data_IF_191613693187
#
_entry.id   IF_191613693187
#
_cell.length_a   1.000
_cell.length_b   1.000
_cell.length_c   1.000
_cell.angle_alpha   90.00
_cell.angle_beta   90.00
_cell.angle_gamma   90.00
#
_symmetry.space_group_name_H-M   'P 1'
#
loop_
_entity.id
_entity.type
_entity.pdbx_description
1 polymer ?
#
# COMPACT_ATOMS: atom_id res chain seq x y z
N UNK A 1 8.28 47.31 -54.03
CA UNK A 1 7.34 45.72 -53.65
C UNK A 1 8.56 45.48 -52.59
N UNK A 2 7.52 44.51 -52.06
CA UNK A 2 8.84 43.81 -50.62
C UNK A 2 9.19 42.10 -50.81
N UNK A 3 10.01 41.74 -50.82
CA UNK A 3 10.52 40.90 -51.23
C UNK A 3 11.15 40.23 -49.90
N UNK A 4 11.01 38.28 -49.63
CA UNK A 4 11.55 37.71 -48.73
C UNK A 4 12.48 36.90 -49.39
N UNK A 5 12.99 36.13 -48.05
CA UNK A 5 14.36 34.91 -48.77
C UNK A 5 14.37 34.25 -47.09
N UNK A 6 14.77 32.86 -46.72
CA UNK A 6 15.28 32.06 -46.25
C UNK A 6 16.76 31.54 -46.18
N UNK A 7 17.27 31.92 -47.25
CA UNK A 7 18.68 31.62 -47.44
C UNK A 7 19.49 33.05 -47.38
N UNK A 8 18.97 34.24 -47.65
CA UNK A 8 19.30 35.39 -48.03
C UNK A 8 19.82 35.45 -49.23
N UNK A 9 19.46 34.84 -50.34
CA UNK A 9 20.34 34.84 -51.49
C UNK A 9 18.88 34.67 -52.79
N UNK A 10 17.83 33.59 -52.39
CA UNK A 10 17.11 33.64 -53.48
C UNK A 10 15.59 34.40 -52.96
N UNK A 11 15.16 35.52 -53.49
CA UNK A 11 14.01 36.44 -52.96
C UNK A 11 12.89 35.91 -53.92
N UNK A 12 11.73 35.75 -52.79
CA UNK A 12 10.72 35.95 -53.05
C UNK A 12 9.47 37.22 -52.72
N UNK A 13 8.52 37.44 -53.86
CA UNK A 13 7.39 38.40 -53.43
C UNK A 13 6.66 38.31 -52.60
N UNK A 14 6.66 38.95 -51.65
CA UNK A 14 5.62 39.43 -50.24
C UNK A 14 4.30 39.36 -51.09
N UNK A 15 3.20 38.38 -50.89
CA UNK A 15 2.04 38.53 -51.30
C UNK A 15 0.74 38.36 -50.41
N UNK A 16 1.27 37.76 -49.50
CA UNK A 16 0.21 37.48 -48.22
C UNK A 16 1.23 37.17 -47.22
N UNK A 17 0.35 36.60 -45.87
CA UNK A 17 1.17 35.54 -44.66
C UNK A 17 1.89 34.56 -45.03
N UNK A 18 2.73 34.29 -44.59
CA UNK A 18 3.11 32.19 -44.80
C UNK A 18 3.04 31.95 -43.49
N UNK A 19 2.94 30.40 -43.18
CA UNK A 19 3.54 29.60 -42.28
C UNK A 19 4.89 29.10 -41.77
N UNK A 20 5.51 29.27 -40.92
CA UNK A 20 6.85 28.42 -40.36
C UNK A 20 6.54 27.10 -40.48
N UNK A 21 7.32 26.10 -40.58
CA UNK A 21 7.27 24.86 -39.74
C UNK A 21 8.10 24.56 -38.81
N UNK A 22 8.07 23.86 -37.44
CA UNK A 22 8.67 23.28 -36.57
C UNK A 22 10.92 23.62 -37.19
N UNK A 23 10.91 24.15 -35.85
CA UNK A 23 12.35 24.57 -36.05
C UNK A 23 12.71 26.45 -36.16
N UNK A 24 13.88 26.56 -36.71
CA UNK A 24 14.72 27.36 -35.89
C UNK A 24 14.95 28.39 -37.46
N UNK A 25 13.97 29.76 -37.76
CA UNK A 25 13.99 30.08 -38.67
C UNK A 25 14.57 31.58 -39.42
N UNK A 26 15.50 31.80 -40.32
CA UNK A 26 16.04 33.14 -39.75
C UNK A 26 15.37 33.82 -41.40
N UNK A 27 14.57 34.33 -41.44
CA UNK A 27 13.18 35.05 -42.44
C UNK A 27 14.71 36.86 -42.71
N UNK A 28 15.06 36.96 -44.05
CA UNK A 28 15.81 38.04 -44.53
C UNK A 28 14.57 39.07 -45.43
N UNK A 29 14.34 39.99 -45.29
CA UNK A 29 13.36 40.86 -46.23
C UNK A 29 14.41 42.31 -46.73
N UNK A 30 13.66 42.44 -47.53
CA UNK A 30 13.98 43.83 -48.31
C UNK A 30 13.00 44.02 -49.00
N UNK A 31 12.96 45.27 -49.49
CA UNK A 31 12.26 46.28 -50.40
C UNK A 31 13.26 47.04 -51.62
N UNK A 32 12.28 46.92 -52.79
CA UNK A 32 12.21 47.83 -53.48
C UNK A 32 11.70 48.74 -54.19
N UNK A 33 11.65 49.83 -54.46
CA UNK A 33 11.19 51.18 -55.27
C UNK A 33 10.60 51.24 -55.86
N UNK A 34 10.06 52.14 -56.66
CA UNK A 34 9.79 52.34 -58.40
C UNK A 34 10.69 52.88 -59.33
N UNK A 35 12.09 53.08 -58.64
CA UNK A 35 12.86 53.50 -59.34
C UNK A 35 14.09 52.47 -59.49
N UNK A 36 13.86 50.96 -58.92
CA UNK A 36 14.97 50.10 -58.72
C UNK A 36 15.94 50.18 -57.53
N UNK A 37 15.14 50.90 -56.77
CA UNK A 37 16.59 50.83 -55.57
C UNK A 37 15.94 49.84 -55.04
N UNK A 38 17.31 48.82 -54.21
CA UNK A 38 17.12 48.09 -52.98
C UNK A 38 17.27 48.16 -51.78
N UNK A 39 17.10 48.30 -50.87
CA UNK A 39 17.77 48.75 -49.22
C UNK A 39 18.10 47.64 -49.17
N UNK A 40 19.12 47.58 -48.01
CA UNK A 40 19.74 47.03 -47.34
C UNK A 40 18.73 45.73 -46.40
N UNK A 41 19.55 44.31 -46.75
CA UNK A 41 18.52 42.99 -46.14
C UNK A 41 18.49 43.04 -45.00
N UNK A 42 17.59 43.32 -44.33
CA UNK A 42 16.90 43.24 -42.76
C UNK A 42 16.88 41.30 -42.78
N UNK A 43 16.97 41.03 -41.27
CA UNK A 43 16.93 39.87 -40.88
C UNK A 43 16.29 39.77 -39.55
N UNK A 44 15.53 38.28 -38.88
CA UNK A 44 14.92 38.14 -38.13
C UNK A 44 14.54 37.04 -37.97
N UNK A 45 14.90 36.06 -36.62
CA UNK A 45 14.98 34.81 -36.35
C UNK A 45 13.67 34.56 -35.70
N UNK A 46 12.86 33.50 -36.51
CA UNK A 46 11.72 32.74 -35.39
C UNK A 46 11.68 31.57 -35.16
N UNK A 47 11.82 31.04 -34.03
CA UNK A 47 11.96 29.98 -33.37
C UNK A 47 10.08 29.31 -33.62
N UNK A 48 9.71 28.19 -34.17
CA UNK A 48 8.80 27.82 -34.18
C UNK A 48 8.57 26.13 -33.40
N UNK A 49 7.91 26.18 -32.55
CA UNK A 49 7.51 24.88 -31.76
C UNK A 49 6.16 24.33 -31.44
N UNK A 50 6.15 23.04 -31.63
CA UNK A 50 4.73 22.81 -31.89
C UNK A 50 5.00 21.31 -31.19
N UNK A 51 5.75 20.58 -30.51
CA UNK A 51 5.94 19.43 -29.94
C UNK A 51 6.45 19.66 -28.13
N UNK A 52 5.28 19.24 -27.45
CA UNK A 52 5.08 19.22 -26.39
C UNK A 52 6.09 18.51 -25.73
N UNK A 53 6.79 18.65 -24.14
CA UNK A 53 7.86 18.23 -23.67
C UNK A 53 7.37 16.78 -23.98
N UNK A 54 8.34 16.12 -23.16
CA UNK A 54 8.21 14.54 -22.16
C UNK A 54 8.81 14.33 -21.16
N UNK A 55 8.04 13.80 -20.12
CA UNK A 55 8.25 13.89 -18.61
C UNK A 55 8.18 12.30 -18.18
N UNK A 56 9.40 12.20 -17.56
CA UNK A 56 9.91 10.47 -17.15
C UNK A 56 9.34 10.85 -15.49
N UNK A 57 8.44 9.28 -14.41
CA UNK A 57 8.44 9.98 -13.42
C UNK A 57 9.32 8.19 -12.83
N UNK A 58 10.00 9.08 -11.93
CA UNK A 58 10.50 7.80 -10.64
C UNK A 58 10.20 7.63 -9.71
N UNK A 59 9.18 6.46 -9.26
CA UNK A 59 9.78 6.01 -7.60
C UNK A 59 10.50 5.39 -6.78
N UNK A 60 11.00 6.07 -5.72
CA UNK A 60 12.01 5.41 -5.18
C UNK A 60 11.20 4.90 -3.80
N UNK A 61 11.31 3.57 -3.61
CA UNK A 61 10.75 3.05 -1.97
C UNK A 61 11.31 1.66 -2.13
N UNK A 62 11.01 1.26 -0.87
CA UNK A 62 11.26 -0.32 -0.95
C UNK A 62 10.32 -1.02 -0.62
N UNK A 63 9.77 -1.47 -2.50
CA UNK A 63 9.02 -2.71 -2.27
C UNK A 63 8.80 -3.65 -2.25
N UNK A 64 7.56 -4.02 -1.85
CA UNK A 64 6.86 -5.32 -1.67
C UNK A 64 6.56 -5.81 -3.41
N UNK A 65 5.28 -6.64 -3.12
CA UNK A 65 5.04 -6.68 -4.36
C UNK A 65 3.72 -5.67 -4.90
N UNK A 66 3.68 -5.75 -6.01
CA UNK A 66 2.20 -5.08 -7.07
C UNK A 66 2.58 -3.48 -6.48
N UNK A 67 3.62 -2.81 -6.59
CA UNK A 67 3.58 -1.79 -6.15
C UNK A 67 3.23 -0.85 -4.65
N UNK A 68 3.02 -1.94 -3.82
CA UNK A 68 3.18 -2.00 -1.93
C UNK A 68 4.66 -1.14 -2.06
N UNK A 69 4.67 0.15 -1.34
CA UNK A 69 5.96 -0.05 -0.03
C UNK A 69 5.94 -0.17 1.42
N UNK A 70 6.87 -0.96 1.97
CA UNK A 70 7.13 -1.14 3.61
C UNK A 70 7.93 0.36 3.76
N UNK A 71 8.51 1.24 3.47
CA UNK A 71 8.94 2.02 3.86
C UNK A 71 8.02 3.39 2.90
N UNK A 72 9.32 5.04 3.48
CA UNK A 72 9.17 5.70 2.57
C UNK A 72 9.44 5.87 0.51
N UNK A 73 8.47 6.69 0.42
CA UNK A 73 8.27 6.89 -1.03
C UNK A 73 8.72 8.24 -1.47
N UNK A 74 9.90 7.93 -2.49
CA UNK A 74 10.22 9.64 -2.92
C UNK A 74 9.66 9.39 -4.56
N UNK A 75 8.98 10.28 -4.84
CA UNK A 75 8.89 10.54 -6.06
C UNK A 75 9.53 11.44 -7.09
N UNK A 76 10.10 11.29 -7.99
CA UNK A 76 10.95 12.16 -8.80
C UNK A 76 10.11 12.49 -9.99
N UNK A 77 10.01 13.29 -10.94
CA UNK A 77 9.95 13.98 -12.04
C UNK A 77 10.97 14.53 -13.07
N UNK A 78 11.15 14.12 -14.21
CA UNK A 78 12.41 15.02 -14.80
C UNK A 78 11.62 15.08 -16.39
N UNK A 79 11.36 16.49 -16.76
CA UNK A 79 11.16 16.66 -17.89
C UNK A 79 12.21 17.14 -18.78
N UNK A 80 11.90 17.07 -20.21
CA UNK A 80 12.93 17.51 -21.21
C UNK A 80 11.85 17.93 -22.35
N UNK A 81 12.37 18.81 -23.22
CA UNK A 81 11.93 19.46 -24.17
C UNK A 81 13.10 19.49 -25.35
N UNK A 82 13.27 19.43 -26.61
CA UNK A 82 13.78 19.30 -27.32
C UNK A 82 14.38 20.79 -28.41
N UNK A 83 13.69 21.71 -28.14
CA UNK A 83 13.28 23.39 -28.87
C UNK A 83 13.54 24.40 -28.03
N UNK A 84 11.63 24.42 -27.47
CA UNK A 84 11.75 25.83 -26.72
C UNK A 84 12.31 25.30 -25.19
N UNK A 85 12.64 24.41 -24.89
CA UNK A 85 12.93 23.82 -23.44
C UNK A 85 11.78 24.18 -22.32
N UNK A 86 11.53 23.64 -21.49
CA UNK A 86 10.43 23.43 -20.39
C UNK A 86 10.41 24.40 -19.46
N UNK A 87 9.04 25.23 -19.55
CA UNK A 87 8.72 26.27 -18.62
C UNK A 87 8.45 25.53 -17.50
N UNK A 88 7.53 24.72 -17.26
CA UNK A 88 7.08 24.29 -16.02
C UNK A 88 6.74 22.58 -16.04
N UNK A 89 6.82 21.84 -15.18
CA UNK A 89 5.95 21.01 -14.86
C UNK A 89 4.64 20.60 -13.97
N UNK A 90 3.99 20.31 -13.75
CA UNK A 90 2.68 20.17 -12.93
C UNK A 90 2.28 18.78 -12.84
N UNK A 91 1.90 18.48 -11.03
CA UNK A 91 1.61 17.30 -10.58
C UNK A 91 0.05 17.62 -9.72
N UNK A 92 -0.68 16.95 -9.31
CA UNK A 92 -1.22 16.33 -8.13
C UNK A 92 -1.45 15.09 -7.64
N UNK A 93 -1.62 14.89 -6.79
CA UNK A 93 -1.99 13.99 -5.66
C UNK A 93 -3.01 13.79 -5.65
N UNK A 94 -3.83 12.13 -5.54
CA UNK A 94 -5.23 12.01 -5.28
C UNK A 94 -6.19 12.86 -5.88
N UNK A 95 -6.13 12.94 -6.99
CA UNK A 95 -7.23 14.03 -7.49
C UNK A 95 -7.58 15.18 -7.04
N UNK A 96 -6.13 15.85 -6.15
CA UNK A 96 -6.59 17.12 -5.85
C UNK A 96 -5.86 18.66 -6.65
N UNK A 97 -5.86 19.70 -6.34
CA UNK A 97 -5.14 20.79 -7.09
C UNK A 97 -3.89 20.62 -7.62
N UNK A 98 -4.08 20.93 -9.07
CA UNK A 98 -2.42 21.17 -10.19
C UNK A 98 -1.43 21.96 -9.17
N UNK A 99 -0.58 21.72 -9.07
CA UNK A 99 0.85 22.47 -8.22
C UNK A 99 2.42 22.32 -9.17
N UNK A 100 2.88 23.06 -9.18
CA UNK A 100 4.13 23.12 -9.89
C UNK A 100 4.94 22.55 -8.86
N UNK A 101 5.87 21.66 -10.05
CA UNK A 101 6.48 20.35 -9.53
C UNK A 101 8.11 21.57 -9.34
N UNK A 102 8.52 21.86 -8.00
CA UNK A 102 9.59 22.22 -7.32
C UNK A 102 10.52 21.56 -7.25
N UNK A 103 10.34 20.04 -7.15
CA UNK A 103 11.23 19.30 -6.10
C UNK A 103 10.95 17.73 -6.08
N UNK A 104 11.33 17.06 -5.53
CA UNK A 104 11.26 15.66 -5.30
C UNK A 104 10.15 15.21 -4.18
N UNK A 105 9.50 14.97 -3.73
CA UNK A 105 8.34 14.83 -3.10
C UNK A 105 8.11 13.09 -2.27
N UNK A 106 8.07 13.29 -0.86
CA UNK A 106 8.50 11.89 0.04
C UNK A 106 7.06 11.97 0.65
N UNK A 107 6.12 10.95 0.54
CA UNK A 107 5.07 10.14 0.69
C UNK A 107 5.95 9.22 2.50
N UNK A 108 5.22 9.44 3.68
CA UNK A 108 5.50 9.23 4.76
C UNK A 108 4.34 8.57 5.40
N UNK A 109 2.94 9.13 5.04
CA UNK A 109 1.90 8.39 5.47
C UNK A 109 0.93 7.29 4.90
N UNK A 110 0.71 6.39 5.65
CA UNK A 110 0.20 5.29 4.85
C UNK A 110 -0.98 5.60 3.70
N UNK A 111 -1.24 4.56 2.88
CA UNK A 111 -2.20 4.86 1.68
C UNK A 111 -2.05 4.50 0.64
N UNK A 112 -3.17 4.26 -0.15
CA UNK A 112 -3.03 4.73 -1.29
C UNK A 112 -2.90 6.47 -2.38
N UNK A 113 -2.08 6.08 -2.95
CA UNK A 113 -1.62 6.85 -3.82
C UNK A 113 -1.70 6.65 -4.88
N UNK A 114 -2.41 8.01 -6.12
CA UNK A 114 -2.75 8.34 -7.27
C UNK A 114 -1.90 9.44 -7.68
N UNK A 115 -1.24 9.18 -8.43
CA UNK A 115 0.15 10.80 -9.22
C UNK A 115 -0.11 10.93 -10.48
N UNK A 116 -0.44 12.04 -10.44
CA UNK A 116 -0.90 12.62 -12.38
C UNK A 116 0.29 13.54 -12.37
N UNK A 117 1.05 14.06 -13.59
CA UNK A 117 1.81 14.66 -14.25
C UNK A 117 1.19 15.17 -15.06
N UNK A 118 2.00 16.58 -16.16
CA UNK A 118 2.33 16.80 -17.29
C UNK A 118 3.20 17.94 -17.41
N UNK A 119 4.09 18.56 -18.55
CA UNK A 119 4.61 19.29 -18.40
C UNK A 119 4.18 20.48 -19.58
N UNK A 120 4.65 21.40 -19.53
CA UNK A 120 4.44 23.08 -20.46
C UNK A 120 5.72 23.55 -20.79
N UNK A 121 6.03 23.56 -22.49
CA UNK A 121 7.11 24.23 -22.35
C UNK A 121 6.88 25.83 -22.97
N UNK A 122 8.17 26.14 -23.17
CA UNK A 122 8.30 27.65 -23.61
C UNK A 122 7.27 28.31 -24.88
N UNK A 123 7.28 27.12 -25.70
CA UNK A 123 6.21 27.84 -27.08
C UNK A 123 4.47 27.46 -26.35
N UNK A 124 4.44 27.44 -25.28
CA UNK A 124 3.08 26.90 -24.72
C UNK A 124 2.46 25.44 -25.65
N UNK A 125 3.40 25.05 -25.93
CA UNK A 125 2.67 23.21 -25.61
C UNK A 125 2.76 22.43 -24.67
N UNK A 126 1.24 21.99 -24.51
CA UNK A 126 1.64 20.89 -23.29
C UNK A 126 1.65 19.52 -23.57
N UNK A 127 1.88 18.84 -22.50
CA UNK A 127 2.11 17.70 -22.80
C UNK A 127 0.73 16.69 -22.56
N UNK A 128 0.17 15.60 -22.89
CA UNK A 128 -0.59 14.77 -22.24
C UNK A 128 -0.38 14.22 -20.65
N UNK A 129 -1.34 14.36 -20.00
CA UNK A 129 -0.88 13.74 -18.65
C UNK A 129 -1.14 12.57 -18.34
N UNK A 130 0.06 12.42 -17.78
CA UNK A 130 0.47 10.89 -16.95
C UNK A 130 -0.08 10.53 -15.90
N UNK A 131 -0.02 9.40 -15.36
CA UNK A 131 -0.47 8.73 -14.19
C UNK A 131 0.77 7.78 -13.80
N UNK A 132 0.71 7.28 -12.33
CA UNK A 132 1.16 6.33 -11.76
C UNK A 132 0.57 6.24 -10.19
N UNK A 133 0.34 5.10 -9.79
CA UNK A 133 0.08 4.92 -8.42
C UNK A 133 0.85 3.82 -7.49
N UNK A 134 0.94 4.00 -6.03
CA UNK A 134 1.84 3.24 -5.16
C UNK A 134 0.99 3.06 -3.97
N UNK A 135 1.06 1.68 -3.12
CA UNK A 135 0.62 1.98 -1.76
C UNK A 135 1.28 1.86 -0.86
N UNK A 136 1.50 2.73 0.13
CA UNK A 136 2.71 2.50 1.65
C UNK A 136 1.85 2.32 2.68
N UNK A 137 2.17 1.33 3.37
CA UNK A 137 1.95 0.37 4.36
C UNK A 137 3.07 -0.12 5.29
N UNK A 138 3.33 0.54 6.00
CA UNK A 138 4.81 0.47 7.07
C UNK A 138 3.96 -0.46 7.94
N UNK A 139 3.01 -0.98 8.29
CA UNK A 139 2.71 -1.08 9.50
C UNK A 139 2.85 -3.15 9.04
N UNK A 140 2.96 -4.07 9.84
CA UNK A 140 3.01 -5.05 9.60
C UNK A 140 1.56 -6.14 9.70
N UNK A 141 1.37 -7.27 9.81
CA UNK A 141 -0.36 -7.80 9.85
C UNK A 141 0.04 -8.60 11.22
N UNK A 142 -0.89 -8.45 11.90
CA UNK A 142 -1.31 -9.42 12.91
C UNK A 142 -2.20 -10.32 12.78
N UNK A 143 -1.30 -11.42 13.60
CA UNK A 143 -2.49 -12.58 13.52
C UNK A 143 -3.48 -13.13 14.51
N UNK A 144 -4.41 -13.82 14.25
CA UNK A 144 -5.81 -13.80 14.74
C UNK A 144 -5.67 -15.63 14.33
N UNK A 145 -6.05 -15.96 15.24
CA UNK A 145 -6.60 -17.87 15.55
C UNK A 145 -7.24 -18.19 16.60
N UNK A 146 -7.65 -19.18 16.20
CA UNK A 146 -8.56 -20.11 16.88
C UNK A 146 -8.63 -21.32 16.75
N UNK A 147 -9.32 -22.37 16.83
CA UNK A 147 -9.19 -24.15 16.20
C UNK A 147 -10.42 -24.30 15.77
N UNK A 148 -9.87 -25.49 15.28
CA UNK A 148 -11.31 -26.24 14.49
C UNK A 148 -11.94 -27.22 15.38
N UNK A 149 -13.15 -26.93 15.86
CA UNK A 149 -14.05 -27.91 17.08
C UNK A 149 -14.12 -28.94 16.87
N UNK A 150 -13.73 -29.54 15.84
CA UNK A 150 -13.97 -31.30 15.73
C UNK A 150 -12.47 -31.48 15.69
N UNK A 151 -11.82 -31.19 14.59
CA UNK A 151 -10.09 -31.89 15.17
C UNK A 151 -9.19 -31.26 16.13
N UNK A 152 -9.63 -30.47 17.09
CA UNK A 152 -9.10 -29.99 18.00
C UNK A 152 -7.78 -28.99 17.29
N UNK A 153 -7.95 -28.80 16.02
CA UNK A 153 -6.14 -28.03 15.78
C UNK A 153 -6.72 -26.82 15.46
N UNK A 154 -5.37 -26.00 15.55
CA UNK A 154 -5.05 -24.49 15.61
C UNK A 154 -5.82 -23.80 14.22
N UNK A 155 -6.44 -23.12 13.74
CA UNK A 155 -6.68 -22.05 13.04
C UNK A 155 -6.38 -21.04 12.95
N UNK A 156 -5.73 -20.04 11.88
CA UNK A 156 -4.98 -19.29 12.20
C UNK A 156 -5.17 -18.11 10.88
N UNK A 157 -5.34 -16.87 10.95
CA UNK A 157 -5.24 -15.91 9.67
C UNK A 157 -4.87 -15.14 9.58
N UNK A 158 -4.05 -14.22 8.75
CA UNK A 158 -3.55 -12.63 8.93
C UNK A 158 -4.88 -11.60 9.21
N UNK A 159 -4.10 -10.72 10.13
CA UNK A 159 -4.99 -9.29 9.97
C UNK A 159 -3.77 -7.93 9.65
N UNK A 160 -4.99 -7.45 8.66
CA UNK A 160 -3.73 -6.14 8.46
C UNK A 160 -4.96 -4.77 8.12
N UNK A 161 -4.06 -3.61 8.16
CA UNK A 161 -5.00 -2.26 8.33
C UNK A 161 -5.29 -1.67 6.55
N UNK A 162 -4.05 -2.35 5.85
CA UNK A 162 -4.54 -2.10 4.16
C UNK A 162 -4.47 -2.91 3.52
N UNK A 163 -4.13 -4.33 3.70
CA UNK A 163 -4.05 -5.49 3.44
C UNK A 163 -5.09 -6.25 3.90
N UNK A 164 -5.81 -7.15 2.79
CA UNK A 164 -6.96 -8.17 3.00
C UNK A 164 -6.30 -9.34 2.67
N UNK A 165 -4.99 -9.27 1.93
CA UNK A 165 -5.00 -10.80 1.26
C UNK A 165 -3.39 -11.27 1.94
N UNK A 166 -3.22 -11.55 3.02
CA UNK A 166 -2.25 -11.46 4.22
C UNK A 166 -1.98 -13.41 4.22
N UNK A 167 -0.68 -13.46 3.52
CA UNK A 167 -0.16 -14.88 3.11
C UNK A 167 0.09 -15.34 4.87
N UNK A 168 -0.72 -16.74 5.16
CA UNK A 168 0.31 -17.17 5.70
C UNK A 168 1.15 -18.56 5.71
N UNK A 169 1.98 -18.70 6.75
CA UNK A 169 2.66 -19.52 6.24
C UNK A 169 3.11 -20.34 7.38
N UNK A 170 2.98 -21.79 8.02
CA UNK A 170 2.63 -22.57 9.22
C UNK A 170 4.04 -23.68 9.08
N UNK A 171 5.32 -23.38 10.01
CA UNK A 171 6.20 -25.08 10.00
C UNK A 171 5.93 -25.66 11.20
N UNK A 172 5.65 -26.65 11.20
CA UNK A 172 5.79 -27.55 12.50
C UNK A 172 7.22 -28.23 12.86
N UNK A 173 7.49 -27.94 13.91
CA UNK A 173 8.43 -29.22 14.59
C UNK A 173 8.16 -29.45 16.18
N UNK A 174 7.87 -30.65 15.95
CA UNK A 174 7.21 -31.31 17.34
C UNK A 174 5.84 -30.65 17.60
N UNK A 175 6.67 -30.05 18.97
CA UNK A 175 5.41 -29.11 19.53
C UNK A 175 5.32 -27.91 19.46
N UNK A 176 6.26 -27.44 18.87
CA UNK A 176 6.34 -26.22 17.89
C UNK A 176 6.21 -25.56 16.72
N UNK A 177 5.04 -24.51 16.61
CA UNK A 177 4.86 -24.17 15.77
C UNK A 177 4.98 -22.92 15.27
N UNK A 178 5.31 -22.56 14.11
CA UNK A 178 5.61 -21.21 13.69
C UNK A 178 4.91 -20.67 12.96
N UNK A 179 4.13 -19.92 12.69
CA UNK A 179 3.37 -18.81 11.94
C UNK A 179 3.82 -18.28 10.88
N UNK A 180 4.34 -17.51 9.87
CA UNK A 180 4.96 -16.48 9.25
C UNK A 180 3.93 -16.04 8.59
N UNK A 181 3.54 -14.80 8.74
CA UNK A 181 2.04 -13.82 8.20
C UNK A 181 2.81 -13.17 7.33
N UNK A 182 2.37 -12.78 5.87
CA UNK A 182 3.10 -11.45 5.14
C UNK A 182 2.29 -11.07 4.26
N UNK A 183 2.61 -9.33 4.45
CA UNK A 183 1.69 -8.39 3.55
C UNK A 183 1.77 -8.14 2.36
N UNK A 184 1.63 -7.95 1.66
CA UNK A 184 1.77 -7.08 -0.26
C UNK A 184 2.99 -5.91 0.31
N UNK A 185 3.02 -5.39 1.61
CA UNK A 185 4.17 -4.14 1.37
C UNK A 185 5.86 -4.98 1.48
N UNK A 186 5.36 -6.28 1.64
CA UNK A 186 6.08 -6.86 2.51
C UNK A 186 6.93 -7.08 3.94
N UNK A 187 6.09 -6.59 4.80
CA UNK A 187 6.00 -6.74 6.25
C UNK A 187 5.50 -8.56 6.92
N UNK A 188 6.31 -8.19 7.74
CA UNK A 188 6.22 -9.91 7.81
C UNK A 188 5.78 -9.79 9.60
N UNK A 189 4.93 -10.89 10.22
CA UNK A 189 4.92 -11.58 11.65
C UNK A 189 5.23 -12.81 11.64
N UNK A 190 6.66 -13.48 12.50
CA UNK A 190 6.60 -14.77 12.82
C UNK A 190 5.57 -15.00 14.28
N UNK A 191 4.75 -15.49 14.33
CA UNK A 191 4.75 -15.95 15.89
C UNK A 191 5.29 -17.67 16.29
N UNK A 192 5.59 -17.83 17.24
CA UNK A 192 6.67 -18.78 17.82
C UNK A 192 5.06 -19.22 18.85
N UNK A 193 4.70 -20.34 18.62
CA UNK A 193 4.03 -21.27 19.80
C UNK A 193 4.47 -22.60 20.48
N UNK A 194 3.72 -23.05 21.44
CA UNK A 194 4.27 -24.31 21.68
C UNK A 194 2.40 -24.98 21.79
N UNK A 195 2.13 -26.76 20.81
CA UNK A 195 1.21 -26.64 20.33
C UNK A 195 1.44 -28.24 21.49
N UNK A 196 0.40 -28.68 22.45
CA UNK A 196 0.35 -30.02 22.54
C UNK A 196 -1.40 -30.21 22.73
N UNK A 197 -1.80 -31.62 22.89
CA UNK A 197 -2.87 -32.17 22.88
C UNK A 197 -3.35 -33.53 22.27
N UNK A 198 -4.46 -34.20 22.18
CA UNK A 198 -5.06 -34.92 21.88
C UNK A 198 -5.92 -34.64 20.64
N UNK A 199 -5.69 -34.95 19.26
CA UNK A 199 -6.42 -34.76 18.77
C UNK A 199 -8.48 -35.40 18.63
N UNK A 200 -8.95 -34.24 18.44
CA UNK A 200 -10.59 -34.53 18.51
C UNK A 200 -10.71 -34.77 20.02
N UNK A 201 -9.83 -34.18 20.74
CA UNK A 201 -10.33 -34.66 22.53
C UNK A 201 -10.01 -32.73 23.04
N UNK A 202 -8.56 -32.20 23.14
CA UNK A 202 -7.75 -31.55 23.83
C UNK A 202 -6.77 -30.46 23.20
N UNK A 203 -6.79 -29.23 23.25
CA UNK A 203 -5.72 -28.46 22.80
C UNK A 203 -5.26 -27.76 23.86
N UNK A 204 -3.80 -27.55 23.89
CA UNK A 204 -3.36 -26.59 24.99
C UNK A 204 -2.04 -25.97 23.99
N UNK A 205 -2.34 -24.88 24.18
CA UNK A 205 -1.60 -23.52 23.32
C UNK A 205 -0.60 -22.82 24.18
N UNK A 206 0.46 -22.01 23.78
CA UNK A 206 0.48 -21.01 24.60
C UNK A 206 1.91 -20.61 23.38
N UNK A 207 1.23 -18.92 23.30
CA UNK A 207 1.98 -18.18 23.09
C UNK A 207 3.32 -17.73 23.51
N UNK A 208 4.56 -17.85 22.97
CA UNK A 208 6.07 -18.11 23.08
C UNK A 208 6.66 -16.52 23.06
N UNK A 209 6.67 -15.97 21.66
CA UNK A 209 7.33 -15.00 20.67
C UNK A 209 6.83 -14.79 19.36
N UNK A 210 6.74 -13.21 19.38
CA UNK A 210 6.35 -13.03 17.83
C UNK A 210 7.64 -11.45 17.62
N UNK A 211 7.85 -11.79 15.91
CA UNK A 211 9.05 -11.00 15.60
C UNK A 211 8.52 -10.62 14.48
N UNK A 212 8.43 -9.34 14.44
CA UNK A 212 7.54 -7.95 13.54
C UNK A 212 9.07 -7.89 12.49
N UNK A 213 8.83 -7.56 11.15
CA UNK A 213 9.79 -7.23 10.36
C UNK A 213 9.00 -6.18 9.42
N UNK A 214 9.52 -4.99 9.57
CA UNK A 214 8.95 -3.96 8.63
C UNK A 214 10.01 -2.67 7.86
N UNK A 215 9.77 -1.92 7.30
CA UNK A 215 10.69 -1.13 6.69
C UNK A 215 11.59 -0.12 7.60
N UNK A 216 11.35 -0.16 8.99
CA UNK A 216 12.08 0.24 9.98
C UNK A 216 12.59 -0.50 10.81
N UNK A 217 13.17 -1.93 10.77
CA UNK A 217 13.65 -3.12 10.79
C UNK A 217 12.81 -3.96 11.75
N UNK A 218 13.33 -4.61 12.52
CA UNK A 218 13.03 -6.28 13.53
C UNK A 218 12.73 -5.59 14.93
N UNK A 219 11.61 -5.93 15.29
CA UNK A 219 11.30 -6.25 16.31
C UNK A 219 10.87 -7.15 17.26
N UNK A 220 11.64 -7.64 18.60
CA UNK A 220 11.54 -8.86 18.97
C UNK A 220 10.42 -8.52 20.24
N UNK A 221 9.40 -9.49 20.80
CA UNK A 221 8.39 -9.72 21.61
C UNK A 221 8.84 -11.17 22.41
N UNK A 222 8.31 -11.32 23.70
CA UNK A 222 7.98 -12.32 24.28
C UNK A 222 7.06 -12.46 24.80
N UNK A 223 6.07 -13.33 24.72
CA UNK A 223 4.55 -13.11 25.28
C UNK A 223 4.40 -13.51 26.75
N UNK A 224 3.93 -12.93 27.99
CA UNK A 224 3.69 -13.23 28.97
C UNK A 224 3.20 -14.58 29.00
N UNK A 225 3.18 -15.01 31.00
CA UNK A 225 2.73 -16.55 30.51
C UNK A 225 1.27 -16.54 30.24
N UNK A 226 0.75 -17.13 29.43
CA UNK A 226 -0.68 -17.19 28.99
C UNK A 226 -0.72 -18.87 28.71
N UNK A 227 -2.08 -19.36 28.78
CA UNK A 227 -2.22 -20.46 28.09
C UNK A 227 -3.96 -20.20 27.16
N UNK A 228 -3.90 -20.69 26.08
CA UNK A 228 -5.05 -20.76 25.27
C UNK A 228 -5.58 -22.39 25.18
N UNK A 229 -6.46 -23.13 25.78
CA UNK A 229 -6.69 -24.61 26.07
C UNK A 229 -7.94 -24.45 25.78
N UNK A 230 -8.55 -25.46 24.76
CA UNK A 230 -9.86 -26.21 24.80
C UNK A 230 -10.09 -27.38 25.37
N UNK A 231 -11.19 -28.55 25.46
CA UNK A 231 -11.59 -29.54 25.76
C UNK A 231 -12.69 -29.50 25.13
N UNK A 232 -12.84 -30.75 24.28
CA UNK A 232 -14.36 -31.14 23.59
C UNK A 232 -14.58 -32.59 24.09
N UNK A 233 -16.26 -32.20 24.46
CA UNK A 233 -16.48 -33.29 25.28
C UNK A 233 -17.46 -34.12 24.29
N UNK A 234 -17.39 -35.40 23.87
CA UNK A 234 -18.40 -36.03 22.60
C UNK A 234 -19.09 -36.77 23.15
N UNK A 235 -20.18 -37.45 22.44
CA UNK A 235 -20.84 -38.21 22.90
C UNK A 235 -20.49 -39.71 22.91
N UNK A 236 -20.76 -40.59 24.06
CA UNK A 236 -19.96 -42.18 23.86
C UNK A 236 -20.80 -42.67 22.44
N UNK A 237 -22.23 -42.39 22.44
CA UNK A 237 -22.87 -42.53 21.38
C UNK A 237 -22.44 -42.48 19.58
N UNK A 238 -22.79 -41.23 19.28
CA UNK A 238 -22.36 -40.97 18.30
C UNK A 238 -21.21 -40.01 17.68
N UNK A 239 -20.35 -40.02 18.61
CA UNK A 239 -19.10 -38.99 18.56
C UNK A 239 -19.67 -37.45 18.46
N UNK A 240 -20.62 -37.10 18.56
CA UNK A 240 -21.26 -35.77 18.27
C UNK A 240 -20.50 -34.63 19.69
N UNK A 241 -20.87 -33.63 19.12
CA UNK A 241 -20.35 -32.92 20.29
C UNK A 241 -21.48 -32.31 21.50
N UNK A 242 -20.95 -32.77 22.65
CA UNK A 242 -21.78 -32.15 23.56
C UNK A 242 -21.48 -30.66 24.12
N UNK A 243 -20.50 -30.65 24.07
CA UNK A 243 -19.73 -29.47 25.27
C UNK A 243 -18.44 -29.34 25.18
N UNK A 244 -18.28 -27.96 24.75
CA UNK A 244 -16.87 -27.39 24.67
C UNK A 244 -15.95 -26.59 25.60
N UNK A 245 -15.48 -26.65 26.02
CA UNK A 245 -14.75 -25.77 27.20
C UNK A 245 -13.86 -24.83 26.58
N UNK A 246 -13.62 -23.60 26.75
CA UNK A 246 -12.41 -23.08 26.18
C UNK A 246 -12.14 -21.88 27.12
N UNK A 247 -10.39 -21.95 27.43
CA UNK A 247 -10.12 -21.00 28.15
C UNK A 247 -9.02 -20.17 27.66
N UNK A 248 -8.94 -19.29 27.12
CA UNK A 248 -7.84 -17.93 27.11
C UNK A 248 -7.13 -17.42 28.25
N UNK A 249 -6.18 -17.13 28.54
CA UNK A 249 -5.71 -16.13 29.54
C UNK A 249 -4.11 -15.54 29.06
N UNK A 250 -4.07 -14.39 29.64
CA UNK A 250 -2.39 -13.78 29.42
C UNK A 250 -2.78 -13.38 31.31
N UNK A 251 -1.40 -13.78 32.04
CA UNK A 251 -1.34 -13.23 33.54
C UNK A 251 -1.28 -11.76 33.44
N UNK A 252 -1.80 -11.86 34.37
CA UNK A 252 -2.31 -10.31 35.02
C UNK A 252 -2.69 -9.20 34.26
N UNK A 253 -3.71 -9.84 32.80
CA UNK A 253 -4.27 -9.31 31.95
C UNK A 253 -5.15 -9.53 31.53
N UNK A 254 -6.21 -10.60 31.46
CA UNK A 254 -7.35 -11.13 31.29
C UNK A 254 -7.35 -12.56 31.07
N UNK A 255 -8.54 -12.77 31.34
CA UNK A 255 -8.91 -14.28 31.30
C UNK A 255 -10.20 -14.23 30.57
N UNK A 256 -10.49 -15.19 29.49
CA UNK A 256 -12.31 -15.75 29.07
C UNK A 256 -12.14 -16.98 29.08
N UNK A 257 -13.24 -17.50 29.53
CA UNK A 257 -13.64 -18.98 29.99
C UNK A 257 -14.64 -18.81 29.14
N UNK A 258 -15.22 -19.78 28.06
CA UNK A 258 -16.22 -19.85 27.30
C UNK A 258 -16.58 -21.70 27.53
N UNK A 259 -18.00 -21.55 27.51
CA UNK A 259 -18.39 -23.08 27.62
C UNK A 259 -19.73 -23.22 26.11
N UNK A 260 -19.49 -23.92 25.53
CA UNK A 260 -20.51 -24.42 24.68
C UNK A 260 -21.49 -26.14 25.76
N UNK A 261 -22.70 -25.79 25.65
CA UNK A 261 -23.78 -27.18 25.88
C UNK A 261 -24.55 -27.27 24.87
N UNK A 262 -24.35 -28.46 24.11
CA UNK A 262 -25.20 -29.07 23.14
C UNK A 262 -27.03 -28.72 23.39
N UNK A 263 -26.95 -29.28 24.93
CA UNK A 263 -28.77 -29.24 25.25
C UNK A 263 -29.32 -27.90 25.27
N UNK A 264 -28.69 -26.81 25.67
CA UNK A 264 -29.14 -25.66 25.87
C UNK A 264 -28.90 -24.91 24.18
N UNK A 265 -27.75 -25.10 23.61
CA UNK A 265 -27.89 -24.92 22.48
C UNK A 265 -27.10 -23.00 22.41
N UNK A 266 -26.42 -23.15 23.73
CA UNK A 266 -26.26 -22.08 23.73
C UNK A 266 -23.86 -21.78 24.21
N UNK A 267 -23.40 -20.83 24.18
CA UNK A 267 -21.90 -20.62 24.77
C UNK A 267 -22.18 -19.78 25.58
N UNK A 268 -21.50 -20.19 27.14
CA UNK A 268 -21.65 -19.19 28.23
C UNK A 268 -20.28 -18.24 28.25
N UNK A 269 -19.95 -17.15 28.32
CA UNK A 269 -19.27 -16.63 28.32
C UNK A 269 -18.66 -15.78 29.59
N UNK A 270 -17.39 -16.37 30.45
CA UNK A 270 -17.60 -15.09 31.41
C UNK A 270 -15.26 -14.62 30.80
N UNK A 271 -15.70 -13.28 31.28
CA UNK A 271 -14.44 -11.93 30.88
C UNK A 271 -13.98 -11.36 31.93
N UNK A 272 -12.55 -11.81 32.38
CA UNK A 272 -12.05 -10.86 33.32
C UNK A 272 -11.05 -10.14 33.05
N UNK A 273 -11.23 -8.89 33.00
CA UNK A 273 -9.81 -8.10 32.17
C UNK A 273 -9.42 -6.97 33.77
N UNK A 274 -8.17 -6.68 33.56
CA UNK A 274 -7.07 -6.29 34.95
C UNK A 274 -7.70 -4.67 34.63
N UNK A 275 -8.50 -4.57 36.13
CA UNK A 275 -8.84 -3.39 36.68
C UNK A 275 -10.28 -3.29 36.19
N UNK A 276 -10.67 -4.37 35.59
CA UNK A 276 -12.32 -3.83 34.86
C UNK A 276 -13.30 -5.17 36.13
N UNK A 277 -14.28 -4.80 36.06
CA UNK A 277 -15.58 -5.64 36.64
C UNK A 277 -16.26 -6.99 36.07
N UNK A 278 -16.04 -7.93 36.31
CA UNK A 278 -15.81 -9.24 35.50
C UNK A 278 -17.64 -9.18 34.56
N UNK A 279 -17.22 -9.54 32.81
CA UNK A 279 -18.24 -9.13 32.53
C UNK A 279 -18.95 -10.86 31.90
N UNK A 280 -20.66 -11.18 31.84
CA UNK A 280 -21.05 -12.23 31.32
C UNK A 280 -21.63 -12.21 29.98
N UNK A 281 -21.34 -13.29 29.19
CA UNK A 281 -22.03 -12.89 28.20
C UNK A 281 -22.91 -14.48 27.85
N UNK A 282 -24.06 -14.46 26.97
CA UNK A 282 -24.87 -16.17 26.26
C UNK A 282 -25.05 -15.46 25.13
N UNK A 283 -24.07 -16.57 24.21
CA UNK A 283 -23.90 -16.28 23.07
C UNK A 283 -25.13 -17.67 22.37
N UNK A 284 -25.87 -17.74 20.88
CA UNK A 284 -26.53 -19.05 20.59
C UNK A 284 -26.20 -19.70 19.79
N UNK A 285 -25.37 -21.14 20.22
CA UNK A 285 -24.96 -21.80 19.48
C UNK A 285 -23.32 -21.75 19.86
N UNK A 286 -22.45 -22.51 18.98
CA UNK A 286 -21.04 -22.07 19.38
C UNK A 286 -20.16 -21.17 19.45
N UNK A 287 -19.25 -20.94 19.65
CA UNK A 287 -18.74 -19.86 19.73
C UNK A 287 -17.40 -19.97 20.07
N UNK A 288 -16.37 -19.61 19.40
CA UNK A 288 -15.48 -19.80 19.56
C UNK A 288 -14.43 -18.77 19.99
N UNK A 289 -13.51 -18.90 20.92
CA UNK A 289 -12.42 -17.98 21.37
C UNK A 289 -11.41 -17.62 20.00
N UNK A 290 -10.75 -16.39 19.69
CA UNK A 290 -10.22 -15.73 18.59
C UNK A 290 -9.00 -15.00 19.43
N UNK A 291 -7.64 -15.65 19.76
CA UNK A 291 -7.09 -14.97 19.85
C UNK A 291 -6.35 -14.24 18.97
N UNK A 292 -5.53 -12.66 19.27
CA UNK A 292 -5.23 -12.18 18.42
C UNK A 292 -4.02 -11.46 18.76
N UNK A 293 -2.74 -11.16 18.38
CA UNK A 293 -1.57 -10.68 18.61
C UNK A 293 -1.88 -8.92 18.27
N UNK A 294 -1.40 -8.07 19.28
CA UNK A 294 -1.03 -6.56 18.72
C UNK A 294 0.14 -6.10 19.24
N UNK A 295 0.68 -5.98 18.08
CA UNK A 295 1.82 -5.46 17.99
C UNK A 295 2.98 -5.51 19.79
N UNK A 296 3.09 -6.76 19.76
CA UNK A 296 3.62 -7.75 21.09
C UNK A 296 2.86 -7.59 22.29
N UNK A 297 1.84 -7.58 22.16
CA UNK A 297 0.74 -8.07 23.00
C UNK A 297 0.04 -9.13 22.36
N UNK A 298 -0.82 -9.81 23.26
CA UNK A 298 -1.99 -11.23 23.37
C UNK A 298 -3.31 -10.17 23.44
N UNK A 299 -4.30 -10.26 22.47
CA UNK A 299 -5.72 -10.32 23.21
C UNK A 299 -6.65 -11.19 22.45
N UNK A 300 -7.76 -10.80 22.35
CA UNK A 300 -8.93 -11.72 22.02
C UNK A 300 -10.06 -10.65 21.45
N UNK A 301 -11.13 -11.72 20.38
CA UNK A 301 -12.06 -11.02 19.60
C UNK A 301 -13.17 -10.81 20.78
N UNK A 302 -13.60 -10.06 20.78
CA UNK A 302 -14.79 -9.60 21.50
C UNK A 302 -16.06 -10.38 21.43
N UNK A 303 -16.74 -11.14 22.45
CA UNK A 303 -18.07 -11.69 22.04
C UNK A 303 -18.99 -10.95 21.22
N UNK A 304 -19.67 -10.98 20.05
CA UNK A 304 -20.46 -10.38 19.32
C UNK A 304 -22.68 -10.58 19.83
#
# INVERSE_FOLDING_TARGET
>A
RTEYSFDGSTWMLYTAPFTLGEGVHTVYYRSVDKAGNVEEPGSVVVKVDYTPPTTSSLLSGDWGEDGWSRADVTWTLTASDGLSGVNATYYRVNGGAWTEYAGALTFVEEGFYTLEYYSVDEAGNVEQVRSTSFALDKTPPELALSFDAASMSPVAWGVDNMDSDVEVQVYVEDSTWSYLLSDSAGNTLKVVMEVHGREGKVLHMRFINATYVSGSGVEEYTFPDNAFNAVRVSSKRTGGLRALIQHFGVDDLFTVNARYNERSGVTKILVAVEGEEPSRHVVTGLWLITAVTNRGTLSFAPPE
#
